data_IF_618744411363
#
_entry.id   IF_618744411363
#
_cell.length_a   1.000
_cell.length_b   1.000
_cell.length_c   1.000
_cell.angle_alpha   90.00
_cell.angle_beta   90.00
_cell.angle_gamma   90.00
#
_symmetry.space_group_name_H-M   'P 1'
#
loop_
_entity.id
_entity.type
_entity.pdbx_description
1 polymer ?
#
# COMPACT_ATOMS: atom_id res chain seq x y z
N UNK A 1 26.16 -4.20 6.80
CA UNK A 1 27.14 -4.12 4.95
C UNK A 1 26.79 -2.65 5.72
N UNK A 2 28.15 -2.24 4.37
CA UNK A 2 28.04 -0.50 4.11
C UNK A 2 26.98 0.17 3.22
N UNK A 3 25.98 -1.09 3.42
CA UNK A 3 24.49 -0.17 2.33
C UNK A 3 23.20 -0.66 3.12
N UNK A 4 23.68 -0.88 4.28
CA UNK A 4 22.55 -1.42 5.41
C UNK A 4 22.49 -2.52 6.35
N UNK A 5 21.29 -2.77 6.83
CA UNK A 5 20.89 -3.73 8.17
C UNK A 5 21.41 -5.18 7.94
N UNK A 6 21.51 -5.66 6.38
CA UNK A 6 21.49 -6.77 6.19
C UNK A 6 20.27 -7.34 5.77
N UNK A 7 19.82 -8.57 5.81
CA UNK A 7 18.67 -9.21 5.89
C UNK A 7 18.28 -9.62 6.71
N UNK A 8 16.92 -9.84 6.76
CA UNK A 8 16.19 -9.99 8.16
C UNK A 8 14.83 -11.17 7.68
N UNK A 9 14.15 -11.59 8.88
CA UNK A 9 13.02 -12.01 8.85
C UNK A 9 12.11 -11.68 9.86
N UNK A 10 11.32 -10.63 9.33
CA UNK A 10 10.52 -9.65 10.32
C UNK A 10 8.89 -10.64 9.88
N UNK A 11 7.98 -10.77 11.00
CA UNK A 11 6.97 -11.65 11.13
C UNK A 11 5.83 -10.36 10.87
N UNK A 12 4.58 -10.48 10.04
CA UNK A 12 3.75 -9.74 10.01
C UNK A 12 2.77 -10.13 11.08
N UNK A 13 1.75 -9.17 10.83
CA UNK A 13 0.09 -9.46 11.90
C UNK A 13 -0.67 -9.98 11.01
N UNK A 14 -0.19 -10.61 10.14
CA UNK A 14 -1.18 -11.28 8.86
C UNK A 14 -0.94 -12.90 9.31
N UNK A 15 0.28 -12.66 10.05
CA UNK A 15 0.84 -14.69 10.43
C UNK A 15 1.93 -15.18 8.95
N UNK A 16 2.09 -14.15 8.09
CA UNK A 16 3.44 -14.13 7.32
C UNK A 16 4.65 -13.63 7.68
N UNK A 17 5.91 -13.83 6.66
CA UNK A 17 7.22 -13.22 7.15
C UNK A 17 7.55 -12.54 5.66
N UNK A 18 8.17 -11.35 6.31
CA UNK A 18 8.91 -10.33 5.48
C UNK A 18 10.14 -10.64 5.25
N UNK A 19 10.53 -11.41 4.14
CA UNK A 19 12.20 -11.73 4.18
C UNK A 19 12.95 -10.64 3.31
N UNK A 20 14.15 -10.33 4.02
CA UNK A 20 14.77 -9.34 3.21
C UNK A 20 15.39 -8.08 4.24
N UNK A 21 15.56 -6.96 3.73
CA UNK A 21 15.86 -6.19 1.85
C UNK A 21 17.08 -6.86 2.07
N UNK A 22 17.80 -6.71 0.43
CA UNK A 22 19.07 -6.11 -0.48
C UNK A 22 18.88 -4.76 -0.55
N UNK A 23 20.50 -4.32 -0.43
CA UNK A 23 20.48 -2.64 -0.57
C UNK A 23 21.79 -3.02 -1.41
N UNK A 24 21.36 -2.83 -2.76
CA UNK A 24 22.05 -2.31 -3.55
C UNK A 24 21.89 -1.18 -4.72
N UNK A 25 22.97 -0.72 -4.97
CA UNK A 25 23.01 0.89 -5.69
C UNK A 25 22.06 0.36 -7.41
N UNK A 26 21.49 1.04 -7.88
CA UNK A 26 20.38 0.99 -9.26
C UNK A 26 20.39 2.45 -9.84
N UNK A 27 20.31 2.27 -11.08
CA UNK A 27 19.54 3.46 -11.47
C UNK A 27 18.18 3.59 -11.65
N UNK A 28 17.49 3.43 -10.60
CA UNK A 28 16.07 3.72 -10.20
C UNK A 28 14.76 2.84 -10.70
N UNK A 29 15.32 1.43 -10.64
CA UNK A 29 14.35 0.31 -11.53
C UNK A 29 13.40 -0.30 -10.06
N UNK A 30 12.26 -0.34 -10.19
CA UNK A 30 11.84 -1.71 -9.13
C UNK A 30 11.93 -3.14 -9.63
N UNK A 31 12.40 -3.33 -10.66
CA UNK A 31 12.60 -5.27 -10.72
C UNK A 31 13.29 -5.73 -9.54
N UNK A 32 12.64 -7.07 -9.56
CA UNK A 32 13.31 -7.70 -8.82
C UNK A 32 14.28 -8.42 -9.34
N UNK A 33 15.88 -8.82 -9.05
CA UNK A 33 16.95 -9.14 -9.43
C UNK A 33 16.80 -10.78 -9.38
N UNK A 34 17.48 -11.66 -9.93
CA UNK A 34 17.47 -13.24 -9.95
C UNK A 34 18.97 -12.69 -8.63
N UNK A 35 20.07 -12.17 -8.61
CA UNK A 35 21.38 -11.96 -7.64
C UNK A 35 20.60 -11.68 -6.76
N UNK A 36 19.94 -10.94 -6.24
CA UNK A 36 19.45 -10.31 -5.26
C UNK A 36 18.13 -11.36 -4.44
N UNK A 37 17.71 -12.39 -5.06
CA UNK A 37 16.79 -12.98 -4.62
C UNK A 37 17.59 -13.87 -4.56
N UNK A 38 18.11 -14.49 -4.72
CA UNK A 38 19.26 -15.66 -4.45
C UNK A 38 20.11 -15.13 -3.03
N UNK A 39 20.60 -14.24 -3.01
CA UNK A 39 21.61 -13.64 -1.37
C UNK A 39 20.24 -13.40 -0.55
N UNK A 40 19.05 -12.62 -1.15
CA UNK A 40 18.26 -12.98 0.19
C UNK A 40 18.01 -14.45 0.83
N UNK A 41 17.53 -15.67 -0.31
CA UNK A 41 17.22 -16.95 0.60
C UNK A 41 18.55 -17.56 1.50
N UNK A 42 19.67 -16.95 0.82
CA UNK A 42 21.30 -17.45 1.18
C UNK A 42 21.35 -17.14 2.81
N UNK A 43 21.45 -15.52 2.87
CA UNK A 43 21.45 -14.99 4.38
C UNK A 43 20.30 -15.11 5.30
N UNK A 44 18.82 -15.24 4.34
CA UNK A 44 18.01 -15.60 5.43
C UNK A 44 18.06 -16.96 6.44
N UNK A 45 18.87 -18.05 5.56
CA UNK A 45 18.87 -19.36 6.30
C UNK A 45 19.93 -19.27 6.96
N UNK A 46 20.95 -18.37 7.70
CA UNK A 46 21.82 -18.31 8.45
C UNK A 46 21.42 -18.07 9.38
N UNK A 47 19.91 -17.30 9.71
CA UNK A 47 19.15 -16.74 10.46
C UNK A 47 18.26 -17.92 10.96
N UNK A 48 17.27 -18.64 10.11
CA UNK A 48 16.62 -19.62 10.18
C UNK A 48 16.69 -20.79 8.86
N UNK A 49 17.26 -21.84 9.41
CA UNK A 49 17.72 -22.78 8.56
C UNK A 49 16.91 -23.41 7.98
N UNK A 50 15.27 -23.50 8.43
CA UNK A 50 14.35 -24.43 7.73
C UNK A 50 13.38 -23.48 7.08
N UNK A 51 13.67 -22.19 6.54
CA UNK A 51 12.94 -21.29 5.99
C UNK A 51 12.77 -22.02 4.62
N UNK A 52 11.40 -22.36 4.34
CA UNK A 52 10.97 -22.81 2.65
C UNK A 52 10.76 -21.78 1.85
N UNK A 53 11.29 -21.59 0.92
CA UNK A 53 10.82 -20.57 -0.19
C UNK A 53 9.95 -21.30 -1.36
N UNK A 54 8.95 -22.46 -1.38
CA UNK A 54 8.64 -22.93 -1.96
C UNK A 54 6.88 -22.27 -1.43
N UNK A 55 6.76 -21.37 -0.71
CA UNK A 55 5.72 -20.98 0.14
C UNK A 55 5.71 -19.82 0.06
N UNK A 56 6.85 -19.45 -0.79
CA UNK A 56 6.75 -17.85 -1.31
C UNK A 56 5.53 -17.22 -2.08
N UNK A 57 4.72 -16.51 -1.35
CA UNK A 57 3.12 -15.32 -1.84
C UNK A 57 4.07 -14.54 -2.86
N UNK A 58 4.86 -13.65 -2.62
CA UNK A 58 5.51 -12.76 -3.71
C UNK A 58 6.74 -11.87 -3.28
N UNK A 59 7.12 -11.70 -4.52
CA UNK A 59 8.66 -10.70 -4.33
C UNK A 59 8.30 -9.83 -4.81
N UNK A 60 9.33 -8.55 -4.28
CA UNK A 60 9.00 -6.54 -4.31
C UNK A 60 10.16 -6.01 -4.15
N UNK A 61 10.42 -5.46 -4.89
CA UNK A 61 11.79 -4.57 -4.39
C UNK A 61 11.30 -2.97 -4.69
N UNK A 62 11.77 -1.85 -4.31
CA UNK A 62 11.42 -0.58 -4.18
C UNK A 62 12.79 0.05 -4.40
N UNK A 63 12.93 1.37 -4.44
CA UNK A 63 13.91 2.00 -4.62
C UNK A 63 13.82 2.75 -3.05
N UNK A 64 15.21 3.29 -2.78
CA UNK A 64 15.79 3.78 -1.59
C UNK A 64 16.23 5.13 -1.93
N UNK A 65 15.25 6.31 -1.87
CA UNK A 65 16.13 7.47 -2.46
C UNK A 65 17.25 7.96 -1.20
N UNK A 66 18.59 8.03 -1.71
CA UNK A 66 19.41 8.66 -0.85
C UNK A 66 19.98 9.92 -1.04
N UNK A 67 19.97 11.00 0.09
CA UNK A 67 20.90 12.39 -0.50
C UNK A 67 21.87 12.83 0.47
N UNK A 68 22.91 12.40 0.03
CA UNK A 68 23.79 12.79 1.65
C UNK A 68 24.06 11.26 2.25
N UNK A 69 24.58 12.29 3.31
CA UNK A 69 24.66 11.13 5.06
C UNK A 69 23.71 11.49 5.60
N UNK A 70 22.61 12.40 5.67
CA UNK A 70 20.97 12.60 6.63
C UNK A 70 20.29 13.34 5.27
N UNK A 71 18.86 13.45 5.86
CA UNK A 71 17.60 13.86 6.01
C UNK A 71 17.78 15.19 5.37
N UNK A 72 18.04 15.93 4.42
CA UNK A 72 17.78 17.03 3.62
C UNK A 72 16.15 17.73 3.86
N UNK A 73 16.17 18.52 4.66
CA UNK A 73 15.15 19.12 5.44
C UNK A 73 15.39 20.84 5.65
N UNK A 74 15.06 21.78 4.35
CA UNK A 74 15.97 22.71 4.42
C UNK A 74 14.41 23.70 3.03
N UNK A 75 15.22 25.13 3.79
CA UNK A 75 14.29 25.87 2.84
C UNK A 75 15.06 25.90 1.70
N UNK A 76 14.32 26.24 0.51
CA UNK A 76 14.45 26.23 -1.02
C UNK A 76 15.76 27.42 -0.88
N UNK A 77 17.14 27.97 -1.23
CA UNK A 77 17.93 28.76 -1.91
C UNK A 77 17.39 29.50 -2.71
N UNK A 78 16.71 28.75 -3.82
CA UNK A 78 16.74 29.15 -5.25
C UNK A 78 15.33 29.75 -5.27
N UNK A 79 14.14 29.10 -4.99
CA UNK A 79 12.35 29.35 -4.78
C UNK A 79 11.99 29.40 -3.52
N UNK A 80 11.30 30.71 -3.58
CA UNK A 80 10.49 31.61 -2.42
C UNK A 80 9.26 30.40 -1.52
N UNK A 81 9.58 30.39 -0.43
CA UNK A 81 8.17 29.49 -0.01
C UNK A 81 8.38 27.75 -0.16
N UNK A 82 9.58 27.22 -0.78
CA UNK A 82 9.03 26.08 -0.91
C UNK A 82 10.88 25.38 0.59
N UNK A 83 10.15 24.13 0.91
CA UNK A 83 10.74 23.32 1.61
C UNK A 83 11.16 22.47 0.75
N UNK A 84 12.50 21.78 1.20
CA UNK A 84 12.57 20.56 0.63
C UNK A 84 12.83 19.39 1.68
N UNK A 85 12.34 18.25 1.33
CA UNK A 85 12.02 17.07 2.37
C UNK A 85 12.69 16.25 1.38
N UNK A 86 13.67 16.06 1.57
CA UNK A 86 14.75 15.13 0.58
C UNK A 86 15.72 13.75 1.33
N UNK A 87 15.84 12.91 0.64
CA UNK A 87 16.81 11.57 0.84
C UNK A 87 15.93 10.96 1.85
N UNK A 88 14.84 11.14 2.77
CA UNK A 88 13.76 10.89 3.88
C UNK A 88 13.83 9.24 3.39
N UNK A 89 14.90 8.38 4.03
CA UNK A 89 14.95 6.95 3.60
C UNK A 89 14.50 6.31 5.12
N UNK A 90 14.35 5.20 5.64
CA UNK A 90 14.67 4.64 6.76
C UNK A 90 15.26 5.54 7.65
N UNK A 91 14.84 6.18 9.07
CA UNK A 91 13.65 5.40 9.64
C UNK A 91 12.53 6.49 9.48
N UNK A 92 12.26 7.11 8.05
CA UNK A 92 11.57 8.35 7.92
C UNK A 92 10.31 8.38 7.97
N UNK A 93 9.29 7.35 8.15
CA UNK A 93 8.30 6.65 8.47
C UNK A 93 7.77 6.89 10.10
N UNK A 94 8.51 6.36 10.97
CA UNK A 94 8.60 6.75 12.28
C UNK A 94 8.90 8.04 12.87
N UNK A 95 10.10 8.67 11.71
CA UNK A 95 10.07 10.11 12.01
C UNK A 95 9.28 11.17 11.56
N UNK A 96 8.77 10.70 11.13
CA UNK A 96 7.22 11.65 9.82
C UNK A 96 6.95 12.77 10.60
N UNK A 97 6.41 12.43 12.38
CA UNK A 97 6.27 13.52 13.32
C UNK A 97 6.72 14.42 13.26
N UNK A 98 7.89 14.09 13.74
CA UNK A 98 9.18 15.35 14.35
C UNK A 98 9.83 16.26 13.00
N UNK A 99 10.03 15.45 12.01
CA UNK A 99 9.96 16.06 10.51
C UNK A 99 8.81 17.37 10.57
N UNK A 100 7.81 16.75 10.47
CA UNK A 100 6.55 17.78 10.43
C UNK A 100 6.81 19.10 11.06
N UNK A 101 7.07 18.70 12.59
CA UNK A 101 7.44 19.63 13.40
C UNK A 101 8.67 20.99 13.52
N UNK A 102 9.33 19.92 12.64
CA UNK A 102 10.82 20.92 12.59
C UNK A 102 10.12 21.61 11.32
N UNK A 103 9.13 21.53 10.02
CA UNK A 103 8.92 22.37 8.61
C UNK A 103 8.34 23.12 9.17
N UNK A 104 7.47 23.40 10.48
CA UNK A 104 6.33 23.83 10.75
C UNK A 104 7.08 25.48 11.96
N UNK A 105 8.84 24.69 12.42
CA UNK A 105 9.35 26.09 12.85
C UNK A 105 9.86 26.55 11.75
N UNK A 106 10.74 25.86 10.86
CA UNK A 106 11.17 26.64 9.67
C UNK A 106 10.77 27.35 8.97
N UNK A 107 9.16 27.06 8.76
CA UNK A 107 8.00 28.23 7.52
C UNK A 107 7.72 29.08 9.21
N UNK A 108 8.38 29.62 10.16
CA UNK A 108 8.07 30.41 11.19
C UNK A 108 6.84 30.71 11.70
N UNK A 109 5.67 29.63 11.59
CA UNK A 109 4.03 29.93 12.05
C UNK A 109 3.93 29.29 13.10
N UNK A 110 3.32 30.09 13.95
CA UNK A 110 2.96 29.83 15.21
C UNK A 110 1.54 29.13 15.06
N UNK A 111 1.93 27.95 15.36
CA UNK A 111 0.61 26.70 14.96
C UNK A 111 -0.84 26.91 16.14
N UNK A 112 -1.99 27.01 15.60
CA UNK A 112 -3.23 27.56 16.65
C UNK A 112 -3.84 25.57 16.69
N UNK A 113 -3.93 25.89 17.61
CA UNK A 113 -4.70 24.82 18.17
C UNK A 113 -5.79 24.61 17.72
N UNK A 114 -6.79 23.30 16.81
CA UNK A 114 -7.88 23.37 16.13
C UNK A 114 -9.01 22.92 17.17
N UNK A 115 -9.30 23.79 17.25
CA UNK A 115 -10.88 23.56 17.93
C UNK A 115 -11.76 22.52 17.04
N UNK A 116 -11.99 21.64 17.73
CA UNK A 116 -13.31 20.62 16.92
C UNK A 116 -12.66 19.57 16.18
N UNK A 117 -11.34 19.33 15.89
CA UNK A 117 -10.52 17.90 15.53
C UNK A 117 -11.67 17.14 15.58
N UNK A 118 -12.40 16.66 14.30
CA UNK A 118 -13.16 15.21 14.35
C UNK A 118 -12.23 14.31 14.12
N UNK A 119 -12.47 13.40 15.25
CA UNK A 119 -11.26 12.13 15.34
C UNK A 119 -12.12 11.08 14.02
N UNK A 120 -11.52 11.39 12.98
CA UNK A 120 -11.50 10.00 12.25
C UNK A 120 -11.80 8.66 12.36
N UNK A 121 -12.74 8.06 12.46
CA UNK A 121 -12.73 6.77 13.36
C UNK A 121 -12.00 5.67 12.02
N UNK A 122 -11.23 4.74 12.82
CA UNK A 122 -10.94 3.59 11.64
C UNK A 122 -11.89 2.81 11.36
N UNK A 123 -11.72 2.62 10.03
CA UNK A 123 -12.71 1.63 9.33
C UNK A 123 -12.47 -0.15 9.80
N UNK A 124 -13.34 -0.62 11.09
CA UNK A 124 -13.33 -2.30 10.93
C UNK A 124 -13.64 -2.79 9.92
N UNK A 125 -13.26 -3.87 9.23
CA UNK A 125 -13.56 -4.86 8.71
C UNK A 125 -14.53 -5.82 8.78
N UNK A 126 -15.69 -6.36 8.06
CA UNK A 126 -16.89 -6.76 8.45
C UNK A 126 -16.59 -7.77 9.45
N UNK A 127 -15.11 -9.16 8.78
CA UNK A 127 -14.36 -10.15 9.38
C UNK A 127 -13.86 -9.84 11.09
N UNK A 128 -13.99 -8.61 11.14
CA UNK A 128 -13.34 -7.90 12.65
C UNK A 128 -14.44 -7.52 13.19
N UNK A 129 -15.77 -7.11 12.59
CA UNK A 129 -17.02 -6.48 13.63
C UNK A 129 -17.24 -7.25 14.99
N UNK A 130 -18.10 -6.85 15.55
CA UNK A 130 -18.39 -7.99 16.60
C UNK A 130 -20.00 -8.68 15.86
N UNK A 131 -20.19 -9.64 16.50
CA UNK A 131 -21.48 -10.62 15.55
C UNK A 131 -22.52 -9.75 14.98
N UNK A 132 -23.43 -9.02 16.75
CA UNK A 132 -24.46 -8.32 16.78
C UNK A 132 -24.45 -7.16 15.67
N UNK A 133 -23.14 -6.75 15.00
CA UNK A 133 -22.87 -5.62 14.27
C UNK A 133 -23.28 -6.28 12.98
N UNK A 134 -22.22 -7.48 12.64
CA UNK A 134 -22.81 -8.04 10.66
C UNK A 134 -23.76 -8.02 10.74
N UNK A 135 -24.43 -9.02 11.63
CA UNK A 135 -25.73 -9.46 11.80
C UNK A 135 -26.95 -8.19 11.15
N UNK A 136 -26.47 -7.01 11.71
CA UNK A 136 -27.27 -5.96 11.65
C UNK A 136 -26.88 -5.49 9.88
N UNK A 137 -25.78 -5.62 9.57
CA UNK A 137 -25.48 -5.21 8.19
C UNK A 137 -25.68 -6.03 7.31
N UNK A 138 -25.69 -7.14 7.92
CA UNK A 138 -26.43 -8.49 6.70
C UNK A 138 -27.78 -8.30 6.52
N UNK A 139 -28.29 -7.40 7.28
CA UNK A 139 -29.77 -7.87 7.33
C UNK A 139 -30.08 -6.20 6.45
N UNK A 140 -29.50 -5.16 6.62
CA UNK A 140 -29.85 -3.94 6.21
C UNK A 140 -28.79 -3.46 4.65
N UNK A 141 -27.73 -3.91 4.69
CA UNK A 141 -27.26 -3.90 3.15
C UNK A 141 -26.68 -5.18 2.66
N UNK A 142 -27.13 -5.19 1.57
CA UNK A 142 -26.85 -6.34 0.55
C UNK A 142 -25.35 -6.74 0.23
N UNK A 143 -24.64 -5.36 0.38
CA UNK A 143 -23.29 -5.51 -0.54
C UNK A 143 -22.05 -6.26 0.77
N UNK A 144 -22.32 -6.66 2.12
CA UNK A 144 -22.03 -7.01 2.97
C UNK A 144 -22.31 -8.68 3.14
N UNK A 145 -23.25 -9.12 2.26
CA UNK A 145 -23.45 -10.56 1.85
C UNK A 145 -23.01 -11.17 0.66
N UNK A 146 -21.74 -10.55 -0.03
CA UNK A 146 -21.47 -10.78 -1.14
C UNK A 146 -19.49 -10.93 -0.94
N UNK A 147 -19.18 -11.57 -0.97
CA UNK A 147 -17.37 -11.48 -0.68
C UNK A 147 -16.76 -11.34 -1.83
N UNK A 148 -15.91 -10.64 -1.83
CA UNK A 148 -14.97 -10.06 -2.88
C UNK A 148 -13.64 -11.01 -3.18
N UNK A 149 -13.12 -10.88 -1.81
CA UNK A 149 -11.54 -11.55 -1.89
C UNK A 149 -11.87 -12.50 -0.68
N UNK A 150 -11.61 -14.25 -1.28
CA UNK A 150 -12.27 -15.00 -0.57
C UNK A 150 -11.06 -15.33 0.72
N UNK A 151 -9.79 -15.02 0.26
CA UNK A 151 -8.25 -15.23 0.98
C UNK A 151 -8.44 -13.99 2.16
N UNK A 152 -9.01 -13.20 2.10
CA UNK A 152 -8.82 -12.55 2.86
C UNK A 152 -10.07 -11.95 3.52
N UNK A 153 -11.26 -12.68 3.17
CA UNK A 153 -12.48 -12.51 3.82
C UNK A 153 -13.12 -11.05 3.89
N UNK A 154 -12.88 -10.42 2.47
CA UNK A 154 -13.61 -8.84 2.12
C UNK A 154 -14.38 -8.83 1.25
N UNK A 155 -15.63 -8.46 1.98
CA UNK A 155 -16.82 -8.15 1.28
C UNK A 155 -16.73 -6.99 0.19
N UNK A 156 -17.89 -7.08 -0.75
CA UNK A 156 -18.23 -5.60 -1.30
C UNK A 156 -18.58 -4.79 -0.36
N UNK A 157 -19.74 -4.96 0.97
CA UNK A 157 -19.62 -3.86 1.77
C UNK A 157 -18.03 -3.08 1.84
N UNK A 158 -17.15 -4.19 2.10
CA UNK A 158 -15.82 -3.34 3.19
C UNK A 158 -15.38 -2.79 1.84
N UNK A 159 -15.30 -2.88 0.57
CA UNK A 159 -14.64 -2.48 -0.84
C UNK A 159 -15.35 -1.07 -1.05
N UNK A 160 -16.83 -1.01 -0.78
CA UNK A 160 -17.42 0.56 -0.83
C UNK A 160 -17.25 1.42 -0.24
N UNK A 161 -16.96 0.71 0.99
CA UNK A 161 -16.80 2.03 2.28
C UNK A 161 -15.29 1.96 2.05
N UNK A 162 -14.70 1.61 1.21
CA UNK A 162 -13.17 2.09 1.29
C UNK A 162 -13.32 3.27 0.03
N UNK A 163 -14.15 2.92 -0.43
CA UNK A 163 -14.45 3.99 -1.59
C UNK A 163 -15.07 5.53 -1.62
N UNK A 164 -15.85 5.20 -0.29
CA UNK A 164 -16.53 6.53 0.38
C UNK A 164 -15.61 7.24 1.24
N UNK A 165 -14.49 6.70 1.77
CA UNK A 165 -13.37 7.43 2.75
C UNK A 165 -13.05 9.23 2.11
N UNK A 166 -12.59 9.69 2.78
CA UNK A 166 -12.56 11.30 2.64
C UNK A 166 -11.42 11.53 1.37
N UNK A 167 -10.55 10.58 1.57
CA UNK A 167 -9.16 10.45 0.32
C UNK A 167 -9.88 9.58 -0.75
N UNK A 168 -10.33 9.93 -1.31
CA UNK A 168 -10.64 9.47 -2.86
C UNK A 168 -9.62 8.97 -3.56
N UNK A 169 -9.72 6.84 -3.22
CA UNK A 169 -9.46 6.24 -4.66
C UNK A 169 -9.97 6.24 -5.75
N UNK A 170 -9.84 5.40 -6.58
CA UNK A 170 -10.27 5.25 -8.05
C UNK A 170 -9.30 4.10 -8.60
N UNK A 171 -8.76 3.26 -7.53
CA UNK A 171 -7.56 2.08 -8.59
C UNK A 171 -7.44 0.83 -7.27
N UNK A 172 -7.86 -0.27 -8.31
CA UNK A 172 -7.48 -1.12 -7.39
C UNK A 172 -6.26 -1.24 -6.20
N UNK A 173 -5.10 -1.18 -6.53
CA UNK A 173 -4.24 -1.08 -5.89
C UNK A 173 -4.54 0.10 -4.20
N UNK A 174 -5.10 0.85 -5.09
CA UNK A 174 -5.58 2.06 -4.03
C UNK A 174 -6.96 0.76 -2.83
N UNK A 175 -7.58 -0.16 -3.03
CA UNK A 175 -8.51 -0.83 -2.45
C UNK A 175 -7.71 -1.79 -2.38
N UNK A 176 -6.98 -2.59 -2.58
CA UNK A 176 -6.08 -2.96 -1.85
C UNK A 176 -4.71 -2.74 -0.31
N UNK A 177 -4.76 -1.42 -0.59
CA UNK A 177 -3.73 -0.60 0.38
C UNK A 177 -4.78 -0.83 1.47
N UNK A 178 -6.33 -0.97 1.51
CA UNK A 178 -6.72 -0.23 2.39
C UNK A 178 -8.05 -1.39 2.94
N UNK A 179 -8.01 -2.92 2.36
CA UNK A 179 -8.76 -3.77 2.70
C UNK A 179 -8.30 -5.07 2.33
N UNK A 180 -6.81 -4.92 2.19
CA UNK A 180 -6.01 -6.31 2.05
C UNK A 180 -6.90 -7.08 1.15
N UNK A 181 -7.56 -6.72 0.45
CA UNK A 181 -8.39 -7.34 -1.29
C UNK A 181 -7.16 -7.38 -2.35
N UNK A 182 -6.79 -8.77 -2.29
CA UNK A 182 -6.08 -9.01 -3.33
C UNK A 182 -4.33 -9.41 -2.88
N UNK A 183 -4.32 -9.32 -1.29
CA UNK A 183 -3.08 -9.67 -0.62
C UNK A 183 -2.76 -10.87 -0.51
N UNK A 184 -3.90 -11.88 -0.21
CA UNK A 184 -4.05 -12.87 -0.22
C UNK A 184 -3.20 -14.26 -1.23
N UNK A 185 -3.38 -15.73 -0.60
CA UNK A 185 -2.27 -16.10 -1.71
C UNK A 185 -2.35 -15.86 -3.22
N UNK A 186 -3.91 -15.81 -3.95
CA UNK A 186 -4.06 -15.86 -5.00
C UNK A 186 -3.07 -14.46 -5.96
N UNK A 187 -2.64 -13.66 -4.79
CA UNK A 187 -2.72 -12.34 -5.21
C UNK A 187 -3.14 -11.53 -6.62
N UNK A 188 -4.49 -11.76 -5.89
CA UNK A 188 -6.02 -10.86 -6.96
C UNK A 188 -6.16 -11.64 -7.99
N UNK A 189 -5.70 -12.91 -7.97
CA UNK A 189 -6.34 -14.11 -9.20
C UNK A 189 -7.66 -13.87 -9.19
N UNK A 190 -8.79 -14.09 -8.25
CA UNK A 190 -10.00 -14.15 -8.06
C UNK A 190 -10.77 -12.78 -8.02
N UNK A 191 -10.52 -11.70 -7.57
CA UNK A 191 -11.19 -11.09 -6.41
C UNK A 191 -11.19 -9.48 -7.82
N UNK A 192 -9.71 -9.66 -8.41
CA UNK A 192 -9.30 -8.43 -9.04
C UNK A 192 -10.27 -7.98 -10.19
N UNK A 193 -11.08 -8.80 -10.65
CA UNK A 193 -12.14 -8.03 -11.95
C UNK A 193 -13.31 -7.52 -11.07
N UNK A 194 -13.58 -8.76 -9.72
CA UNK A 194 -14.77 -7.60 -8.63
C UNK A 194 -14.74 -6.70 -7.81
N UNK A 195 -12.92 -6.25 -7.72
CA UNK A 195 -13.16 -4.93 -7.38
C UNK A 195 -12.96 -3.68 -8.56
N UNK A 196 -12.81 -4.07 -9.73
CA UNK A 196 -12.46 -3.72 -10.78
C UNK A 196 -14.28 -3.51 -10.94
N UNK A 197 -14.73 -4.24 -11.27
CA UNK A 197 -16.79 -3.95 -11.22
C UNK A 197 -16.95 -2.97 -9.70
N UNK A 198 -16.74 -2.95 -8.66
CA UNK A 198 -17.04 -2.23 -7.44
C UNK A 198 -16.70 -1.38 -7.76
N UNK A 199 -15.04 -0.78 -8.36
CA UNK A 199 -15.02 1.05 -8.66
C UNK A 199 -15.41 1.40 -9.73
N UNK A 200 -15.55 0.50 -10.96
CA UNK A 200 -16.39 1.36 -11.62
C UNK A 200 -18.04 1.92 -11.50
N UNK A 201 -18.36 0.57 -10.67
CA UNK A 201 -20.05 0.99 -10.54
C UNK A 201 -20.08 2.34 -9.28
N UNK A 202 -19.56 2.09 -8.30
CA UNK A 202 -19.48 3.73 -7.27
C UNK A 202 -18.51 4.84 -7.98
N UNK A 203 -17.87 4.88 -8.77
CA UNK A 203 -17.39 6.02 -9.52
C UNK A 203 -18.30 6.51 -10.30
N UNK A 204 -18.77 5.51 -10.71
CA UNK A 204 -19.82 5.82 -12.37
C UNK A 204 -18.92 6.04 -13.91
N UNK A 205 -17.95 5.19 -13.86
CA UNK A 205 -17.00 4.94 -15.11
C UNK A 205 -16.81 3.48 -15.89
N UNK A 206 -16.69 3.65 -16.84
CA UNK A 206 -16.31 2.27 -17.59
C UNK A 206 -14.97 1.96 -16.93
N UNK A 207 -15.11 0.34 -17.52
CA UNK A 207 -14.37 -0.60 -16.89
C UNK A 207 -12.79 0.08 -17.31
N UNK A 208 -12.51 0.94 -18.53
CA UNK A 208 -11.16 1.26 -19.23
C UNK A 208 -10.88 1.80 -18.62
N UNK A 209 -11.67 2.86 -17.78
CA UNK A 209 -10.91 3.95 -16.79
C UNK A 209 -10.54 3.58 -15.36
N UNK A 210 -10.87 2.53 -14.84
CA UNK A 210 -10.10 1.34 -13.47
C UNK A 210 -8.51 1.44 -13.32
N UNK A 211 -8.12 2.33 -13.02
CA UNK A 211 -6.43 2.03 -13.17
C UNK A 211 -6.19 1.01 -12.06
N UNK A 212 -5.15 0.06 -12.46
CA UNK A 212 -4.32 -0.57 -11.69
C UNK A 212 -3.78 -0.03 -9.91
N UNK A 213 -3.21 1.13 -10.52
CA UNK A 213 -2.42 1.90 -9.42
C UNK A 213 -2.29 3.46 -10.08
N UNK A 214 -1.55 4.18 -11.03
CA UNK A 214 -1.27 5.10 -11.44
C UNK A 214 -1.57 5.50 -13.07
N UNK A 215 -1.93 6.85 -13.30
CA UNK A 215 -2.01 6.99 -14.79
C UNK A 215 -1.31 6.54 -15.59
N UNK A 216 -1.54 5.47 -16.47
CA UNK A 216 -0.75 4.46 -17.59
C UNK A 216 -1.55 2.93 -17.35
N UNK A 217 -1.97 2.63 -16.25
CA UNK A 217 -2.16 1.24 -15.65
C UNK A 217 -3.70 1.07 -15.67
N UNK A 218 -4.15 1.08 -16.93
CA UNK A 218 -5.40 0.79 -17.38
C UNK A 218 -5.66 -0.83 -16.77
N UNK A 219 -6.58 -1.10 -16.48
CA UNK A 219 -6.80 -2.99 -16.57
C UNK A 219 -7.46 -3.51 -17.38
N UNK A 220 -7.91 -2.99 -18.08
CA UNK A 220 -9.14 -3.01 -19.43
C UNK A 220 -8.80 -1.78 -20.67
N UNK A 221 -8.18 -2.80 -21.90
CA UNK A 221 -7.72 -2.07 -22.89
C UNK A 221 -8.82 -2.08 -23.63
N UNK A 222 -9.75 -2.83 -23.86
CA UNK A 222 -11.36 -2.43 -24.53
C UNK A 222 -12.38 -3.73 -24.69
N UNK A 223 -13.42 -3.87 -25.68
CA UNK A 223 -13.72 -4.89 -25.35
C UNK A 223 -13.33 -5.96 -26.98
N UNK A 224 -13.15 -6.99 -26.56
CA UNK A 224 -12.57 -7.94 -27.78
C UNK A 224 -13.41 -8.03 -28.78
N UNK A 225 -14.67 -8.03 -28.68
CA UNK A 225 -16.18 -7.67 -30.09
C UNK A 225 -15.89 -6.49 -30.85
N UNK A 226 -15.27 -5.39 -29.94
CA UNK A 226 -14.63 -4.13 -30.56
C UNK A 226 -13.84 -4.02 -31.70
N UNK A 227 -12.47 -5.14 -31.04
CA UNK A 227 -11.34 -4.43 -31.97
C UNK A 227 -11.45 -5.22 -32.89
N UNK A 228 -11.40 -4.43 -33.91
CA UNK A 228 -10.76 -4.37 -35.52
C UNK A 228 -9.92 -5.43 -35.49
N UNK A 229 -10.14 -6.83 -36.21
CA UNK A 229 -8.43 -7.30 -36.69
C UNK A 229 -8.08 -6.62 -38.29
#
# INVERSE_FOLDING_TARGET
>A
TKLGKGVLVTPTIDGNYLVGPTSEECDGGTQVTREGLESVKEKSKTIIPTINFKNAIREFSGVRVICGDDFVIEKSKKVKNVINLAGICSPGLSSAPAIAEMVVEILGYTLKERENLKKIKPYVMFKDMKKSEQERLLATDKNFRTIVCKCEEITKGDVIAALKRPLKIASVDGIKRRTNAGMGRCQGGFCFSKVVAAIAAERKIPFEKVLKENRGSEVVCGNIREVKR
#
